data_IF_436200824714
#
_entry.id   IF_436200824714
#
_cell.length_a   1.000
_cell.length_b   1.000
_cell.length_c   1.000
_cell.angle_alpha   90.00
_cell.angle_beta   90.00
_cell.angle_gamma   90.00
#
_symmetry.space_group_name_H-M   'P 1'
#
loop_
_entity.id
_entity.type
_entity.pdbx_description
1 polymer ?
#
# COMPACT_ATOMS: atom_id res chain seq x y z
N UNK A 1 19.27 51.58 4.21
CA UNK A 1 20.77 51.83 4.23
C UNK A 1 21.64 52.41 5.46
N UNK A 2 21.27 52.10 6.41
CA UNK A 2 21.92 53.59 7.55
C UNK A 2 23.02 52.42 8.24
N UNK A 3 23.08 50.67 8.07
CA UNK A 3 24.16 50.53 8.63
C UNK A 3 25.44 50.54 8.40
N UNK A 4 26.45 51.37 9.63
CA UNK A 4 27.33 51.51 8.76
C UNK A 4 28.37 50.11 8.70
N UNK A 5 28.31 48.84 9.15
CA UNK A 5 28.98 48.50 8.72
C UNK A 5 28.44 47.45 6.95
N UNK A 6 27.17 47.81 7.11
CA UNK A 6 26.89 47.77 5.14
C UNK A 6 27.41 48.58 4.66
N UNK A 7 27.88 49.95 4.77
CA UNK A 7 28.50 50.92 4.22
C UNK A 7 30.27 49.99 3.91
N UNK A 8 30.78 50.12 4.97
CA UNK A 8 32.01 49.72 4.65
C UNK A 8 32.12 48.52 3.96
N UNK A 9 31.51 47.47 3.81
CA UNK A 9 30.95 45.93 2.67
C UNK A 9 30.96 46.89 1.51
N UNK A 10 30.01 47.85 1.30
CA UNK A 10 30.28 48.41 -0.03
C UNK A 10 31.03 49.30 -0.82
N UNK A 11 31.73 49.58 0.22
CA UNK A 11 32.83 50.48 -0.04
C UNK A 11 34.17 49.68 -0.46
N UNK A 12 34.41 48.50 0.29
CA UNK A 12 35.75 47.89 0.24
C UNK A 12 35.93 47.01 -1.27
N UNK A 13 37.11 47.42 -1.93
CA UNK A 13 37.19 46.83 -3.01
C UNK A 13 37.42 45.51 -3.03
N UNK A 14 37.57 44.58 -2.32
CA UNK A 14 37.61 43.36 -1.54
C UNK A 14 36.74 42.33 -2.55
N UNK A 15 36.56 41.12 -3.20
CA UNK A 15 35.82 40.51 -4.20
C UNK A 15 34.57 40.26 -3.40
N UNK A 16 33.16 40.36 -3.49
CA UNK A 16 32.07 40.13 -3.12
C UNK A 16 31.22 39.39 -3.96
N UNK A 17 31.19 38.01 -3.05
CA UNK A 17 30.91 36.74 -3.81
C UNK A 17 28.63 37.18 -4.03
N UNK A 18 28.46 37.48 -5.48
CA UNK A 18 27.10 37.48 -5.82
C UNK A 18 26.11 36.67 -5.26
N UNK A 19 25.56 36.77 -4.16
CA UNK A 19 24.34 35.82 -3.41
C UNK A 19 23.43 35.89 -4.55
N UNK A 20 23.29 34.45 -5.34
CA UNK A 20 22.45 34.01 -6.06
C UNK A 20 20.57 34.25 -5.45
N UNK A 21 19.81 34.96 -5.96
CA UNK A 21 18.84 35.32 -5.99
C UNK A 21 17.95 33.99 -5.21
N UNK A 22 17.45 34.24 -3.89
CA UNK A 22 16.07 32.87 -3.61
C UNK A 22 15.09 33.22 -4.48
N UNK A 23 14.52 34.01 -5.18
CA UNK A 23 13.72 33.82 -5.74
C UNK A 23 13.59 32.83 -6.97
N UNK A 24 15.27 33.45 -7.78
CA UNK A 24 15.52 32.29 -9.06
C UNK A 24 15.99 31.06 -8.24
N UNK A 25 16.38 30.89 -7.39
CA UNK A 25 17.08 29.52 -6.71
C UNK A 25 15.02 28.79 -6.16
N UNK A 26 14.13 29.44 -5.78
CA UNK A 26 12.89 29.13 -6.01
C UNK A 26 12.51 28.98 -7.05
N UNK A 27 12.44 29.49 -7.96
CA UNK A 27 11.87 29.33 -9.59
C UNK A 27 12.40 28.01 -10.51
N UNK A 28 13.68 27.61 -9.72
CA UNK A 28 14.37 26.66 -10.17
C UNK A 28 14.19 25.35 -9.80
N UNK A 29 13.51 25.63 -8.51
CA UNK A 29 13.20 24.23 -7.14
C UNK A 29 11.27 24.10 -7.64
N UNK A 30 10.61 24.94 -8.40
CA UNK A 30 9.41 24.72 -8.70
C UNK A 30 9.01 23.01 -9.18
N UNK A 31 10.08 22.95 -10.56
CA UNK A 31 10.13 21.74 -10.95
C UNK A 31 11.30 20.85 -10.75
N UNK A 32 11.59 20.43 -9.80
CA UNK A 32 13.11 19.38 -9.44
C UNK A 32 12.67 18.11 -10.54
N UNK A 33 13.55 17.57 -10.73
CA UNK A 33 13.66 16.31 -11.94
C UNK A 33 13.33 15.58 -10.91
N UNK A 34 12.25 14.52 -11.55
CA UNK A 34 12.07 12.98 -10.90
C UNK A 34 13.14 12.71 -10.88
N UNK A 35 13.38 11.64 -8.92
CA UNK A 35 14.19 10.54 -8.74
C UNK A 35 13.14 9.38 -9.00
N UNK A 36 13.94 8.40 -9.38
CA UNK A 36 12.98 7.38 -9.36
C UNK A 36 13.34 6.61 -10.72
N UNK A 37 13.01 5.26 -11.45
CA UNK A 37 13.40 4.20 -12.68
C UNK A 37 13.09 5.38 -13.83
N UNK A 38 13.89 4.94 -14.55
CA UNK A 38 14.17 5.44 -15.81
C UNK A 38 13.05 5.85 -16.58
N UNK A 39 12.26 4.72 -16.77
CA UNK A 39 10.96 4.24 -17.43
C UNK A 39 10.01 5.50 -16.87
N UNK A 40 9.71 6.10 -15.95
CA UNK A 40 9.22 6.95 -15.00
C UNK A 40 9.70 8.43 -15.01
N UNK A 41 10.84 8.56 -15.25
CA UNK A 41 11.64 10.54 -15.43
C UNK A 41 11.56 10.40 -17.22
N UNK A 42 11.45 9.13 -18.05
CA UNK A 42 11.02 9.09 -19.70
C UNK A 42 9.93 9.66 -19.85
N UNK A 43 8.72 9.40 -19.08
CA UNK A 43 7.36 9.60 -19.18
C UNK A 43 7.22 10.91 -18.17
N UNK A 44 7.61 11.36 -17.78
CA UNK A 44 7.42 12.16 -17.27
C UNK A 44 7.53 14.17 -17.61
N UNK A 45 5.96 14.21 -17.75
CA UNK A 45 5.78 15.92 -18.20
C UNK A 45 6.05 16.74 -17.08
N UNK A 46 7.56 17.74 -17.57
CA UNK A 46 7.30 18.84 -16.51
C UNK A 46 6.16 20.13 -16.70
N UNK A 47 5.45 20.17 -17.26
CA UNK A 47 4.28 20.94 -17.77
C UNK A 47 3.34 21.14 -16.75
N UNK A 48 3.22 19.68 -16.45
CA UNK A 48 1.81 18.83 -15.85
C UNK A 48 1.76 18.93 -14.53
N UNK A 49 0.90 19.03 -13.86
CA UNK A 49 0.82 18.85 -12.51
C UNK A 49 1.21 17.60 -11.94
N UNK A 50 1.71 17.12 -10.60
CA UNK A 50 1.84 16.10 -10.29
C UNK A 50 0.81 15.44 -10.37
N UNK A 51 -0.48 15.40 -10.10
CA UNK A 51 -1.90 14.96 -9.96
C UNK A 51 -1.74 14.37 -10.99
N UNK A 52 -1.31 15.24 -12.65
CA UNK A 52 -2.21 14.88 -13.78
C UNK A 52 -0.71 14.30 -14.28
N UNK A 53 0.17 14.13 -13.78
CA UNK A 53 1.00 12.64 -14.31
C UNK A 53 0.86 12.24 -13.78
N UNK A 54 0.83 11.72 -12.25
CA UNK A 54 0.09 9.90 -11.97
C UNK A 54 -1.10 9.97 -12.28
N UNK A 55 -1.94 10.58 -12.86
CA UNK A 55 -3.15 10.26 -13.42
C UNK A 55 -3.11 9.69 -15.22
N UNK A 56 -2.25 10.56 -16.04
CA UNK A 56 -1.93 10.04 -17.32
C UNK A 56 -0.91 8.96 -17.11
N UNK A 57 0.29 8.51 -15.97
CA UNK A 57 0.49 7.41 -15.68
C UNK A 57 0.20 5.70 -15.08
N UNK A 58 -1.40 6.11 -15.07
CA UNK A 58 -2.26 5.20 -14.13
C UNK A 58 -1.68 5.22 -13.03
N UNK A 59 -1.27 5.61 -12.64
CA UNK A 59 -0.67 5.87 -11.00
C UNK A 59 -1.36 6.78 -10.11
N UNK A 60 -1.70 6.47 -8.73
CA UNK A 60 -1.99 7.16 -7.64
C UNK A 60 -1.42 8.16 -7.25
N UNK A 61 -2.15 9.36 -6.97
CA UNK A 61 -1.44 10.73 -6.37
C UNK A 61 -1.23 10.96 -4.80
N UNK A 62 -2.61 10.39 -4.35
CA UNK A 62 -2.63 10.31 -3.18
C UNK A 62 -3.59 9.15 -2.83
N UNK A 63 -3.06 8.66 -1.66
CA UNK A 63 -3.51 7.68 -0.91
C UNK A 63 -4.89 7.14 0.29
N UNK A 64 -5.18 8.64 0.32
CA UNK A 64 -6.72 9.14 1.22
C UNK A 64 -7.77 8.59 0.18
N UNK A 65 -8.62 8.03 0.78
CA UNK A 65 -9.93 7.44 -0.46
C UNK A 65 -10.92 8.79 -0.34
N UNK A 66 -11.09 9.70 0.74
CA UNK A 66 -11.76 11.12 0.70
C UNK A 66 -10.85 11.94 0.36
N UNK A 67 -10.65 12.24 -1.13
CA UNK A 67 -9.80 13.92 -1.24
C UNK A 67 -10.79 14.70 -0.75
N UNK A 68 -10.13 15.82 -0.11
CA UNK A 68 -10.58 17.08 0.45
C UNK A 68 -10.91 18.11 -1.08
N UNK A 69 -11.34 18.50 -1.09
CA UNK A 69 -11.57 19.42 -2.39
C UNK A 69 -12.16 18.86 -3.65
N UNK A 70 -11.85 19.68 -4.54
CA UNK A 70 -12.53 19.44 -6.26
C UNK A 70 -11.36 18.60 -7.23
N UNK A 71 -11.58 17.86 -7.51
CA UNK A 71 -11.22 17.22 -8.75
C UNK A 71 -11.22 18.15 -10.22
N UNK A 72 -10.09 18.34 -10.32
CA UNK A 72 -10.07 19.09 -11.87
C UNK A 72 -10.57 17.91 -12.90
N UNK A 73 -11.38 18.15 -13.61
CA UNK A 73 -11.39 17.32 -15.16
C UNK A 73 -10.18 17.27 -16.02
N UNK A 74 -9.74 16.69 -16.29
CA UNK A 74 -8.34 15.91 -17.14
C UNK A 74 -9.22 16.51 -18.64
N UNK A 75 -8.90 17.93 -18.83
CA UNK A 75 -9.37 17.69 -20.53
C UNK A 75 -9.29 16.08 -21.36
N UNK A 76 -9.75 15.43 -21.44
CA UNK A 76 -10.47 14.20 -22.40
C UNK A 76 -11.58 14.94 -23.53
N UNK A 77 -10.50 14.70 -25.01
CA UNK A 77 -11.14 15.80 -26.27
C UNK A 77 -12.73 14.75 -25.88
N UNK A 78 -13.70 15.35 -25.90
CA UNK A 78 -14.99 15.51 -25.88
C UNK A 78 -15.78 14.84 -27.00
N UNK A 79 -15.12 14.05 -27.89
CA UNK A 79 -15.56 13.03 -29.14
C UNK A 79 -16.26 12.04 -29.07
N UNK A 80 -15.67 11.40 -27.68
CA UNK A 80 -16.40 9.94 -27.80
C UNK A 80 -17.03 9.94 -26.69
N UNK A 81 -17.84 10.71 -25.85
CA UNK A 81 -18.50 9.56 -24.79
C UNK A 81 -20.37 9.45 -25.26
N UNK A 82 -20.94 8.51 -25.17
CA UNK A 82 -21.93 8.39 -25.29
C UNK A 82 -23.01 9.03 -24.40
N UNK A 83 -24.58 9.74 -24.52
CA UNK A 83 -25.13 10.44 -23.69
C UNK A 83 -25.56 9.71 -22.33
N UNK A 84 -25.28 9.41 -21.25
CA UNK A 84 -25.70 9.00 -20.21
C UNK A 84 -26.94 8.88 -19.97
N UNK A 85 -28.35 7.91 -20.28
CA UNK A 85 -29.46 7.61 -19.60
C UNK A 85 -29.36 8.01 -18.54
N UNK A 86 -30.10 9.25 -18.49
CA UNK A 86 -30.80 9.49 -17.12
C UNK A 86 -31.95 9.06 -16.56
N UNK A 87 -31.11 8.24 -15.48
CA UNK A 87 -32.16 7.79 -14.62
C UNK A 87 -33.93 8.36 -14.14
N UNK A 88 -34.80 7.82 -14.11
CA UNK A 88 -35.92 8.69 -14.07
C UNK A 88 -36.25 9.39 -12.38
N UNK A 89 -36.47 10.57 -12.92
CA UNK A 89 -36.95 11.13 -11.71
C UNK A 89 -38.16 10.35 -11.07
N UNK A 90 -37.92 9.91 -9.68
CA UNK A 90 -39.17 9.68 -8.82
C UNK A 90 -39.97 10.64 -8.05
N UNK A 91 -41.39 10.26 -9.26
CA UNK A 91 -42.56 11.33 -9.24
C UNK A 91 -42.96 10.73 -7.85
N UNK A 92 -43.53 11.61 -7.22
CA UNK A 92 -44.13 11.36 -5.60
C UNK A 92 -46.22 10.82 -5.77
N UNK A 93 -46.00 9.40 -5.76
CA UNK A 93 -47.49 9.28 -5.51
C UNK A 93 -47.86 8.31 -4.33
N UNK A 94 -48.88 9.10 -3.22
CA UNK A 94 -49.00 8.39 -1.90
C UNK A 94 -49.47 6.86 -2.46
N UNK A 95 -48.84 5.81 -1.51
CA UNK A 95 -49.77 4.89 -1.16
C UNK A 95 -48.89 3.52 -0.64
N UNK A 96 -49.66 3.17 0.45
CA UNK A 96 -49.15 2.09 1.49
C UNK A 96 -48.53 0.90 0.94
N UNK A 97 -47.24 0.24 1.61
CA UNK A 97 -46.75 -0.68 1.13
C UNK A 97 -45.30 -0.99 1.47
N UNK A 98 -45.19 -1.34 2.72
CA UNK A 98 -44.13 -1.84 3.51
C UNK A 98 -42.58 -1.04 3.40
N UNK A 99 -42.01 0.22 3.78
CA UNK A 99 -40.92 0.09 4.19
C UNK A 99 -40.49 0.00 5.60
N UNK A 100 -39.28 -1.13 5.67
CA UNK A 100 -38.81 -1.73 6.81
C UNK A 100 -37.82 -0.32 7.33
N UNK A 101 -38.90 -0.45 8.95
CA UNK A 101 -38.62 0.64 10.19
C UNK A 101 -37.37 0.75 10.46
N UNK A 102 -36.17 1.85 10.14
CA UNK A 102 -34.90 1.67 10.59
C UNK A 102 -35.15 1.38 11.97
N UNK A 103 -33.51 0.95 12.96
CA UNK A 103 -33.78 -0.04 13.85
C UNK A 103 -33.28 1.38 15.12
N UNK A 104 -34.10 1.08 16.16
CA UNK A 104 -34.19 1.81 16.88
C UNK A 104 -35.62 3.20 16.64
N UNK A 105 -36.24 2.79 16.09
CA UNK A 105 -37.45 3.61 15.76
C UNK A 105 -38.86 3.08 15.38
N UNK A 106 -39.91 3.15 16.31
CA UNK A 106 -41.18 2.34 16.16
C UNK A 106 -42.01 3.45 15.92
N UNK A 107 -42.78 2.75 14.52
CA UNK A 107 -44.07 3.56 14.16
C UNK A 107 -45.16 3.43 14.69
N UNK A 108 -46.20 4.89 15.28
CA UNK A 108 -47.45 4.57 15.96
C UNK A 108 -48.82 5.06 14.83
N UNK A 109 -49.60 3.98 14.83
CA UNK A 109 -50.28 4.03 14.01
C UNK A 109 -51.67 5.04 15.17
N UNK A 110 -52.09 5.80 14.94
CA UNK A 110 -53.33 6.24 15.50
C UNK A 110 -54.84 6.35 14.65
N UNK A 111 -55.69 6.52 14.99
CA UNK A 111 -57.50 6.50 14.59
C UNK A 111 -57.11 8.48 14.78
N UNK A 112 -58.30 9.08 13.74
CA UNK A 112 -58.39 10.11 13.48
C UNK A 112 -58.80 11.04 14.57
N UNK A 113 -59.18 10.48 15.45
CA UNK A 113 -59.45 11.18 16.95
C UNK A 113 -58.12 11.07 17.44
N UNK A 114 -57.07 10.71 17.65
CA UNK A 114 -55.78 10.92 17.65
C UNK A 114 -55.56 9.65 18.89
N UNK A 115 -56.28 8.49 19.20
CA UNK A 115 -55.90 7.69 19.48
C UNK A 115 -55.14 6.54 19.21
N UNK A 116 -54.14 5.85 20.18
CA UNK A 116 -53.22 4.88 19.42
C UNK A 116 -53.95 3.83 19.70
N UNK A 117 -53.86 2.86 18.23
CA UNK A 117 -54.28 1.98 17.75
C UNK A 117 -53.33 0.92 17.59
N UNK A 118 -52.12 0.78 17.22
CA UNK A 118 -51.10 -0.10 17.13
C UNK A 118 -49.73 0.04 17.19
N UNK A 119 -48.50 0.02 17.79
CA UNK A 119 -47.16 0.18 17.55
C UNK A 119 -47.04 -1.00 17.15
N UNK A 120 -45.93 -0.57 16.11
CA UNK A 120 -44.94 -1.38 15.05
C UNK A 120 -43.54 -1.31 15.37
N UNK A 121 -42.82 -2.33 16.02
CA UNK A 121 -41.20 -2.13 16.58
C UNK A 121 -40.69 -3.45 15.23
N UNK A 122 -39.53 -3.11 14.68
CA UNK A 122 -39.56 -3.68 13.86
C UNK A 122 -38.86 -5.36 15.03
N UNK A 123 -38.65 -6.51 13.99
CA UNK A 123 -38.54 -7.66 15.07
C UNK A 123 -36.77 -7.55 14.99
N UNK A 124 -36.59 -7.65 15.87
CA UNK A 124 -35.13 -7.90 16.07
C UNK A 124 -34.67 -9.16 15.46
N UNK A 125 -33.81 -8.99 14.55
CA UNK A 125 -33.12 -10.05 14.43
C UNK A 125 -32.01 -11.08 15.40
N UNK A 126 -32.60 -11.73 15.79
CA UNK A 126 -31.13 -12.50 17.05
C UNK A 126 -30.06 -12.70 16.53
N UNK A 127 -29.40 -11.91 15.99
CA UNK A 127 -27.75 -11.63 15.71
C UNK A 127 -27.00 -12.05 16.75
N UNK A 128 -26.99 -13.50 16.69
CA UNK A 128 -25.88 -14.20 17.55
C UNK A 128 -24.90 -13.96 18.56
N UNK A 129 -25.41 -13.91 19.15
CA UNK A 129 -24.31 -14.79 20.67
C UNK A 129 -23.70 -15.75 19.92
N UNK A 130 -22.84 -16.03 21.00
CA UNK A 130 -21.84 -16.98 20.67
C UNK A 130 -20.42 -16.57 20.01
N UNK A 131 -19.66 -16.08 19.88
CA UNK A 131 -18.00 -16.46 20.07
C UNK A 131 -17.28 -15.52 21.18
N UNK A 132 -17.68 -15.58 22.68
CA UNK A 132 -16.75 -15.53 23.16
C UNK A 132 -16.90 -16.20 24.59
N UNK A 133 -16.43 -17.59 24.11
CA UNK A 133 -16.59 -18.98 24.90
C UNK A 133 -14.55 -18.93 25.28
N UNK A 134 -14.82 -18.60 26.86
CA UNK A 134 -13.35 -18.48 27.24
C UNK A 134 -12.80 -19.54 27.46
N UNK A 135 -11.50 -19.80 26.80
CA UNK A 135 -11.04 -20.99 26.63
C UNK A 135 -10.65 -21.83 25.46
N UNK A 136 -10.74 -20.97 24.05
CA UNK A 136 -9.92 -21.32 22.85
C UNK A 136 -8.38 -20.30 22.49
N UNK A 137 -7.47 -21.17 22.72
CA UNK A 137 -6.38 -20.88 22.52
C UNK A 137 -6.53 -20.64 20.78
N UNK A 138 -6.30 -18.74 20.42
CA UNK A 138 -7.39 -18.39 19.14
C UNK A 138 -5.32 -18.13 18.58
N UNK A 139 -5.23 -19.32 17.76
CA UNK A 139 -3.84 -19.22 17.02
C UNK A 139 -3.81 -17.92 15.64
N UNK A 140 -3.45 -16.88 16.04
CA UNK A 140 -2.96 -15.52 15.27
C UNK A 140 -2.82 -15.80 13.63
N UNK A 141 -2.70 -16.83 13.47
CA UNK A 141 -2.67 -16.96 11.61
C UNK A 141 -4.02 -17.11 11.06
N UNK A 142 -5.25 -17.16 11.90
CA UNK A 142 -7.21 -17.56 11.53
C UNK A 142 -7.58 -16.28 11.87
N UNK A 143 -7.27 -15.18 13.04
CA UNK A 143 -7.76 -13.86 12.80
C UNK A 143 -7.76 -12.76 12.01
N UNK A 144 -7.81 -13.16 10.62
CA UNK A 144 -8.67 -12.41 10.20
C UNK A 144 -9.42 -11.39 10.54
N UNK A 145 -9.02 -10.07 10.45
CA UNK A 145 -10.18 -9.45 10.93
C UNK A 145 -11.59 -8.79 10.18
N UNK A 146 -12.26 -8.92 10.65
CA UNK A 146 -14.16 -8.77 10.03
C UNK A 146 -13.87 -7.32 9.58
N UNK A 147 -13.36 -6.98 8.31
CA UNK A 147 -13.13 -6.14 7.77
C UNK A 147 -14.58 -5.82 6.78
N UNK A 148 -15.25 -4.78 7.03
CA UNK A 148 -16.49 -4.55 6.14
C UNK A 148 -16.23 -4.18 4.66
N UNK A 149 -16.67 -5.32 4.14
CA UNK A 149 -16.44 -5.25 2.95
C UNK A 149 -16.68 -4.26 1.76
N UNK A 150 -17.58 -3.39 2.13
CA UNK A 150 -17.49 -1.98 1.62
C UNK A 150 -16.28 -1.02 2.01
N UNK A 151 -15.88 -1.09 3.36
CA UNK A 151 -14.94 -0.34 3.59
C UNK A 151 -13.83 -1.10 2.51
N UNK A 152 -13.66 -2.04 2.79
CA UNK A 152 -12.45 -2.80 2.12
C UNK A 152 -12.49 -2.55 0.52
N UNK A 153 -13.41 -2.17 -0.18
CA UNK A 153 -13.77 -1.67 -1.75
C UNK A 153 -13.31 -0.21 -1.92
N UNK A 154 -13.44 0.47 -0.71
CA UNK A 154 -13.41 2.22 -1.21
C UNK A 154 -11.66 2.14 -0.98
N UNK A 155 -11.08 1.50 -0.32
CA UNK A 155 -9.47 1.00 -0.03
C UNK A 155 -9.00 0.75 -1.18
N UNK A 156 -9.45 -0.58 -2.00
CA UNK A 156 -9.42 -1.18 -3.61
C UNK A 156 -9.16 -1.10 -4.52
N UNK A 157 -10.58 -0.28 -4.59
CA UNK A 157 -10.81 -0.51 -5.90
C UNK A 157 -10.99 1.47 -6.20
N UNK A 158 -11.53 2.52 -5.45
CA UNK A 158 -12.03 3.61 -5.37
C UNK A 158 -10.45 4.57 -4.71
N UNK A 159 -9.63 4.16 -4.45
CA UNK A 159 -8.61 5.01 -4.12
C UNK A 159 -7.95 5.84 -5.87
N UNK A 160 -8.65 7.19 -5.56
CA UNK A 160 -8.17 8.01 -6.81
C UNK A 160 -9.41 8.12 -7.53
N UNK A 161 -10.57 7.67 -7.27
CA UNK A 161 -12.16 7.33 -8.46
C UNK A 161 -11.41 7.28 -10.01
N UNK A 162 -10.49 6.28 -9.91
CA UNK A 162 -10.02 6.01 -11.54
C UNK A 162 -10.17 4.84 -12.12
N UNK A 163 -11.78 3.98 -11.71
CA UNK A 163 -11.71 2.70 -12.37
C UNK A 163 -12.37 3.16 -13.48
N UNK A 164 -13.03 4.11 -13.90
CA UNK A 164 -13.94 4.67 -14.79
C UNK A 164 -12.59 5.70 -15.80
N UNK A 165 -11.67 5.82 -15.46
CA UNK A 165 -10.67 6.89 -16.28
C UNK A 165 -9.25 6.04 -16.15
N UNK A 166 -9.32 4.74 -16.27
CA UNK A 166 -7.62 3.92 -16.15
C UNK A 166 -7.16 3.94 -17.80
N UNK A 167 -5.87 4.75 -18.11
CA UNK A 167 -5.70 5.21 -19.30
C UNK A 167 -5.36 3.99 -20.17
N UNK A 168 -6.65 3.94 -21.10
CA UNK A 168 -6.39 2.98 -22.33
C UNK A 168 -5.16 3.08 -23.27
N UNK A 169 -4.35 2.75 -23.34
CA UNK A 169 -3.13 3.04 -24.13
C UNK A 169 -1.60 2.99 -23.61
N UNK A 170 -0.49 3.67 -24.79
CA UNK A 170 1.14 3.45 -23.63
C UNK A 170 0.85 3.57 -22.34
N UNK A 171 0.64 4.27 -21.92
CA UNK A 171 0.47 4.90 -20.24
C UNK A 171 0.59 3.58 -19.37
N UNK A 172 -0.67 2.78 -19.71
CA UNK A 172 -1.18 1.53 -19.71
C UNK A 172 0.23 0.43 -19.22
N UNK A 173 1.04 0.26 -20.16
CA UNK A 173 2.15 -0.15 -20.71
C UNK A 173 3.60 0.25 -19.44
N UNK A 174 3.55 1.13 -19.24
CA UNK A 174 4.24 2.17 -18.30
C UNK A 174 4.45 1.53 -17.03
N UNK A 175 2.70 1.00 -16.62
CA UNK A 175 2.49 0.48 -14.97
C UNK A 175 3.54 -1.03 -15.06
N UNK A 176 2.82 -1.76 -16.43
CA UNK A 176 3.34 -3.07 -16.17
C UNK A 176 4.82 -2.96 -16.49
N UNK A 177 5.49 -2.43 -16.86
CA UNK A 177 7.17 -1.78 -17.14
C UNK A 177 7.53 -1.72 -15.21
N UNK A 178 7.00 -1.20 -14.97
CA UNK A 178 7.48 -0.69 -13.63
C UNK A 178 6.86 -1.89 -12.62
N UNK A 179 5.33 -2.89 -12.38
CA UNK A 179 5.52 -4.30 -11.82
C UNK A 179 7.02 -5.29 -12.47
N UNK A 180 6.96 -5.01 -13.95
CA UNK A 180 8.17 -5.78 -14.09
C UNK A 180 9.64 -5.60 -13.46
N UNK A 181 9.77 -4.47 -13.19
CA UNK A 181 11.03 -4.12 -12.59
C UNK A 181 10.94 -4.26 -11.05
N UNK A 182 9.78 -3.89 -10.46
CA UNK A 182 9.57 -4.67 -9.19
C UNK A 182 9.29 -5.60 -9.09
N UNK A 183 8.58 -6.30 -9.58
CA UNK A 183 8.97 -8.30 -9.90
C UNK A 183 10.36 -8.36 -9.58
N UNK A 184 10.64 -8.54 -8.52
CA UNK A 184 12.26 -9.19 -7.22
C UNK A 184 12.10 -10.36 -8.52
N UNK A 185 13.38 -10.64 -9.21
CA UNK A 185 13.25 -12.27 -9.31
C UNK A 185 13.42 -13.30 -8.44
N UNK A 186 12.66 -13.30 -7.84
CA UNK A 186 13.05 -14.50 -6.78
C UNK A 186 12.83 -16.04 -7.42
N UNK A 187 14.13 -16.36 -7.86
CA UNK A 187 14.86 -17.42 -8.58
C UNK A 187 14.77 -18.16 -7.46
N UNK A 188 14.00 -19.27 -7.13
CA UNK A 188 13.39 -20.41 -6.35
C UNK A 188 14.11 -20.82 -5.00
N UNK A 189 15.91 -20.36 -5.50
CA UNK A 189 16.64 -21.70 -5.15
C UNK A 189 17.21 -20.79 -3.37
N UNK A 190 16.80 -19.22 -3.46
CA UNK A 190 17.68 -18.35 -2.79
C UNK A 190 16.67 -18.68 -0.78
N UNK A 191 17.79 -19.29 0.51
CA UNK A 191 17.34 -20.06 0.78
C UNK A 191 16.91 -18.01 2.60
N UNK A 192 17.06 -17.08 2.06
CA UNK A 192 17.12 -15.79 2.68
C UNK A 192 16.23 -15.00 2.34
N UNK A 193 14.95 -14.42 2.33
CA UNK A 193 13.97 -13.17 2.52
C UNK A 193 14.46 -11.58 2.46
N UNK A 194 16.08 -12.14 2.63
CA UNK A 194 16.98 -10.73 2.19
C UNK A 194 16.53 -10.16 1.06
N UNK A 195 15.86 -9.37 0.52
CA UNK A 195 15.57 -8.70 -1.21
C UNK A 195 17.02 -8.06 -1.37
N UNK A 196 17.13 -8.32 -2.65
CA UNK A 196 18.20 -8.30 -3.37
C UNK A 196 18.85 -6.76 -3.78
N UNK A 197 17.97 -5.84 -2.55
CA UNK A 197 18.21 -4.01 -2.61
C UNK A 197 19.70 -3.82 -2.65
N UNK A 198 20.57 -4.52 -2.50
CA UNK A 198 21.64 -4.28 -1.91
C UNK A 198 22.76 -4.70 -3.00
N UNK A 199 22.07 -5.05 -3.96
CA UNK A 199 23.13 -5.97 -4.90
C UNK A 199 24.07 -7.37 -4.62
N UNK A 200 23.51 -7.92 -2.92
CA UNK A 200 24.16 -9.05 -2.33
C UNK A 200 23.46 -9.83 -2.26
N UNK A 201 24.40 -11.21 -3.33
CA UNK A 201 23.64 -11.93 -3.78
C UNK A 201 23.35 -12.99 -2.83
N UNK A 202 22.20 -14.35 -2.86
CA UNK A 202 22.16 -15.29 -1.71
C UNK A 202 23.07 -15.17 -0.91
N UNK A 203 22.79 -15.53 0.30
CA UNK A 203 23.57 -15.25 1.44
C UNK A 203 24.10 -17.22 1.17
N UNK A 204 25.47 -16.98 1.00
CA UNK A 204 26.34 -18.49 1.24
C UNK A 204 26.81 -18.50 2.54
N UNK A 205 26.91 -19.77 2.81
CA UNK A 205 27.65 -20.64 4.23
C UNK A 205 28.90 -19.75 3.69
N UNK A 206 30.19 -19.81 5.05
CA UNK A 206 31.11 -18.79 5.13
C UNK A 206 31.96 -20.55 4.99
N UNK A 207 33.30 -20.49 4.02
CA UNK A 207 34.20 -21.22 3.97
C UNK A 207 34.44 -22.22 5.14
N UNK A 208 34.72 -21.68 6.35
CA UNK A 208 34.87 -22.26 7.65
C UNK A 208 33.52 -23.12 8.14
N UNK A 209 32.71 -22.92 7.97
CA UNK A 209 31.36 -23.30 8.01
C UNK A 209 30.86 -24.57 7.84
N UNK A 210 31.56 -23.69 5.76
CA UNK A 210 31.25 -25.29 5.34
C UNK A 210 31.69 -26.54 5.83
N UNK A 211 33.32 -26.33 5.80
CA UNK A 211 34.20 -27.44 6.42
C UNK A 211 33.69 -27.95 7.63
N UNK A 212 33.36 -27.27 8.61
CA UNK A 212 32.63 -27.69 10.04
C UNK A 212 31.52 -28.87 9.37
N UNK A 213 30.13 -27.87 8.48
CA UNK A 213 29.06 -29.13 8.31
C UNK A 213 29.50 -30.17 7.25
N UNK A 214 30.55 -30.13 6.46
CA UNK A 214 30.81 -31.59 5.73
C UNK A 214 31.98 -32.13 6.76
N UNK A 215 32.30 -31.89 7.45
CA UNK A 215 32.57 -33.30 9.21
C UNK A 215 31.08 -33.64 9.67
N UNK A 216 30.18 -33.05 9.56
CA UNK A 216 29.20 -32.92 10.49
C UNK A 216 28.51 -34.03 9.87
N UNK A 217 28.61 -34.13 8.69
CA UNK A 217 27.90 -34.80 7.75
C UNK A 217 28.18 -35.98 7.17
N UNK A 218 29.98 -36.02 7.11
CA UNK A 218 30.50 -37.17 6.85
C UNK A 218 30.52 -38.54 8.29
N UNK A 219 30.38 -37.75 9.15
CA UNK A 219 30.26 -38.45 10.57
C UNK A 219 28.85 -39.23 10.73
N UNK A 220 27.38 -38.13 10.84
CA UNK A 220 26.45 -38.10 11.42
C UNK A 220 25.03 -38.41 9.57
N UNK A 221 25.69 -38.65 8.61
CA UNK A 221 24.82 -38.30 7.56
C UNK A 221 23.69 -36.87 6.79
N UNK A 222 22.82 -37.33 6.68
CA UNK A 222 21.88 -36.22 7.19
C UNK A 222 20.95 -35.96 8.69
N UNK A 223 21.59 -36.96 9.51
CA UNK A 223 20.15 -36.97 10.83
C UNK A 223 21.17 -35.66 11.74
N UNK A 224 20.45 -34.70 11.16
CA UNK A 224 20.89 -33.37 11.83
C UNK A 224 20.16 -33.29 13.78
N UNK A 225 19.56 -34.33 14.51
CA UNK A 225 20.02 -34.88 15.82
C UNK A 225 20.67 -35.49 16.35
N UNK A 226 21.59 -36.44 15.45
CA UNK A 226 22.77 -37.01 15.91
C UNK A 226 23.88 -35.92 15.89
N UNK A 227 23.52 -35.34 14.57
CA UNK A 227 24.78 -34.12 15.01
C UNK A 227 24.90 -33.21 16.19
N UNK A 228 23.50 -32.62 16.68
CA UNK A 228 23.45 -31.73 17.55
C UNK A 228 23.97 -32.29 18.92
N UNK A 229 23.83 -33.82 19.04
CA UNK A 229 24.00 -34.84 20.88
C UNK A 229 25.97 -34.71 20.66
N UNK A 230 26.44 -34.52 19.19
CA UNK A 230 27.74 -34.60 19.29
C UNK A 230 28.49 -33.62 19.68
N UNK A 231 29.02 -33.62 21.42
CA UNK A 231 30.25 -32.83 22.17
C UNK A 231 30.92 -32.39 21.49
N UNK A 232 31.57 -33.54 20.54
CA UNK A 232 33.01 -33.36 20.13
C UNK A 232 33.23 -32.77 18.43
N UNK A 233 32.17 -33.12 17.55
CA UNK A 233 32.22 -32.07 16.50
C UNK A 233 31.05 -30.83 16.81
N UNK A 234 30.39 -30.90 17.43
CA UNK A 234 29.73 -29.82 17.78
C UNK A 234 29.90 -29.06 19.48
N UNK A 235 31.36 -28.56 19.27
CA UNK A 235 31.67 -27.85 20.36
C UNK A 235 30.45 -26.58 20.34
N UNK A 236 30.31 -26.02 19.85
CA UNK A 236 29.24 -24.84 20.59
C UNK A 236 28.24 -25.02 20.93
N UNK A 237 27.51 -26.85 20.54
CA UNK A 237 26.14 -26.76 20.91
C UNK A 237 25.16 -26.46 20.11
N UNK A 238 25.60 -25.83 18.84
CA UNK A 238 24.32 -25.68 17.80
C UNK A 238 23.13 -26.68 18.32
N UNK A 239 22.21 -26.21 18.12
CA UNK A 239 20.56 -26.86 17.73
C UNK A 239 20.70 -27.71 16.91
N UNK A 240 19.35 -28.95 16.99
CA UNK A 240 19.26 -28.98 15.65
C UNK A 240 18.59 -28.29 14.54
N UNK A 241 17.76 -27.21 14.74
CA UNK A 241 16.94 -26.24 13.79
C UNK A 241 18.04 -25.72 12.75
N UNK A 242 19.08 -25.12 14.19
CA UNK A 242 20.17 -24.43 13.91
C UNK A 242 20.83 -25.26 12.33
N UNK A 243 21.22 -26.17 12.89
CA UNK A 243 22.54 -26.98 11.87
C UNK A 243 21.15 -27.61 11.01
N UNK A 244 19.85 -27.90 10.98
CA UNK A 244 18.76 -27.87 9.50
C UNK A 244 19.01 -26.96 8.61
N UNK A 245 18.98 -25.47 8.68
CA UNK A 245 18.99 -24.55 8.60
C UNK A 245 20.41 -23.83 7.86
N UNK A 246 21.68 -24.12 8.34
CA UNK A 246 23.08 -24.46 8.09
C UNK A 246 23.14 -25.12 7.21
N UNK A 247 22.81 -26.48 6.54
CA UNK A 247 22.95 -27.51 6.41
C UNK A 247 22.06 -26.96 4.69
N UNK A 248 20.99 -26.50 4.75
CA UNK A 248 20.10 -26.20 3.89
C UNK A 248 20.08 -24.78 3.09
N UNK A 249 21.20 -24.06 3.87
CA UNK A 249 21.92 -22.92 3.24
C UNK A 249 22.99 -23.14 2.49
N UNK A 250 23.97 -24.23 2.98
CA UNK A 250 25.08 -24.82 2.62
C UNK A 250 24.84 -25.48 1.30
N UNK A 251 23.49 -26.07 0.53
CA UNK A 251 22.98 -26.90 0.07
C UNK A 251 23.61 -28.32 -0.06
N UNK A 252 23.64 -28.80 2.12
CA UNK A 252 24.46 -30.25 1.80
C UNK A 252 23.14 -31.05 2.04
N UNK A 253 21.84 -30.27 2.05
CA UNK A 253 20.47 -31.72 2.15
C UNK A 253 19.40 -31.20 1.28
#
# INVERSE_FOLDING_TARGET
>A
MANPRQRRKSRSGSHRAVSQSKNAKRNLKKMPPIRGPKVLQDAWDSRKTVRQNYAALGLIHDLNPSASGGAEPLEETIDDLPPAQAAPDSEVAPGSGSMKLPQGYGRIIRDDAGNVLRVELPEQDQEGDNTNSPGRDIDMETLEPDVNQKVLQKWVADLGGSETRRPAGKDGDIVKELERLSAVPTNKTQTTLSITLTGSGPRHTAKGELEYLLKLVGKHGKDAEKMAKDRKLNPDQRTTGELRRALKRAGLT
#
